data_IF_960261962994
#
_entry.id   IF_960261962994
#
_cell.length_a   1.000
_cell.length_b   1.000
_cell.length_c   1.000
_cell.angle_alpha   90.00
_cell.angle_beta   90.00
_cell.angle_gamma   90.00
#
_symmetry.space_group_name_H-M   'P 1'
#
loop_
_entity.id
_entity.type
_entity.pdbx_description
1 polymer ?
#
# COMPACT_ATOMS: atom_id res chain seq x y z
N UNK A 1 3.12 34.01 4.60
CA UNK A 1 3.12 32.61 3.76
C UNK A 1 2.20 31.64 3.62
N UNK A 2 1.78 31.45 4.70
CA UNK A 2 0.59 30.44 4.99
C UNK A 2 -0.60 30.72 3.89
N UNK A 3 -0.83 31.74 3.98
CA UNK A 3 -1.72 32.34 3.14
C UNK A 3 -1.72 31.99 1.64
N UNK A 4 -0.73 32.27 1.27
CA UNK A 4 -0.55 32.15 -0.20
C UNK A 4 -0.70 30.97 -0.57
N UNK A 5 -0.22 29.85 -0.12
CA UNK A 5 -0.07 28.44 -0.47
C UNK A 5 -1.27 27.78 -0.45
N UNK A 6 -2.03 28.03 0.36
CA UNK A 6 -3.94 28.00 1.10
C UNK A 6 -4.45 28.07 -0.56
N UNK A 7 -4.45 29.50 -0.49
CA UNK A 7 -4.86 29.76 -2.11
C UNK A 7 -4.42 29.29 -3.36
N UNK A 8 -3.17 29.31 -3.75
CA UNK A 8 -2.46 28.60 -4.64
C UNK A 8 -3.50 26.93 -4.51
N UNK A 9 -3.36 26.21 -3.38
CA UNK A 9 -3.63 25.34 -3.56
C UNK A 9 -5.44 25.23 -3.61
N UNK A 10 -6.24 25.62 -3.04
CA UNK A 10 -7.30 26.12 -3.80
C UNK A 10 -8.20 26.31 -5.26
N UNK A 11 -7.09 27.10 -5.13
CA UNK A 11 -6.89 27.93 -6.74
C UNK A 11 -6.53 26.38 -8.17
N UNK A 12 -5.77 25.66 -7.44
CA UNK A 12 -5.72 24.28 -8.32
C UNK A 12 -6.67 23.02 -8.30
N UNK A 13 -7.41 22.67 -7.02
CA UNK A 13 -8.29 22.13 -6.46
C UNK A 13 -9.57 22.58 -7.47
N UNK A 14 -9.87 23.98 -7.36
CA UNK A 14 -11.41 24.16 -8.30
C UNK A 14 -11.19 24.13 -9.84
N UNK A 15 -9.58 24.17 -10.45
CA UNK A 15 -9.55 24.21 -11.43
C UNK A 15 -9.72 22.86 -12.28
N UNK A 16 -8.87 22.17 -11.32
CA UNK A 16 -9.07 20.24 -11.63
C UNK A 16 -10.53 19.81 -11.53
N UNK A 17 -11.45 20.46 -10.78
CA UNK A 17 -13.14 20.00 -10.32
C UNK A 17 -13.69 20.69 -11.39
N UNK A 18 -13.50 21.74 -12.29
CA UNK A 18 -14.09 22.18 -13.10
C UNK A 18 -13.78 21.95 -14.57
N UNK A 19 -12.39 21.24 -14.43
CA UNK A 19 -11.97 20.20 -15.99
C UNK A 19 -13.23 19.12 -16.14
N UNK A 20 -12.56 18.48 -15.16
CA UNK A 20 -13.77 17.05 -14.31
C UNK A 20 -15.10 17.44 -14.74
N UNK A 21 -15.81 18.14 -14.55
CA UNK A 21 -17.13 18.63 -14.78
C UNK A 21 -16.97 19.09 -16.25
N UNK A 22 -16.21 20.05 -17.16
CA UNK A 22 -16.72 20.10 -18.03
C UNK A 22 -16.51 19.25 -19.04
N UNK A 23 -15.68 18.18 -18.83
CA UNK A 23 -15.46 17.09 -19.48
C UNK A 23 -16.89 16.03 -19.16
N UNK A 24 -17.45 15.89 -18.07
CA UNK A 24 -18.81 15.00 -17.88
C UNK A 24 -19.59 15.71 -18.31
N UNK A 25 -19.98 17.32 -18.80
CA UNK A 25 -20.89 17.75 -19.78
C UNK A 25 -20.82 17.81 -20.89
N UNK A 26 -19.64 17.55 -21.33
CA UNK A 26 -19.31 17.54 -22.89
C UNK A 26 -19.97 16.17 -22.62
N UNK A 27 -19.71 14.92 -22.23
CA UNK A 27 -19.97 13.55 -22.83
C UNK A 27 -21.63 13.56 -22.42
N UNK A 28 -21.98 14.10 -21.54
CA UNK A 28 -23.58 13.75 -21.35
C UNK A 28 -24.56 14.57 -22.56
N UNK A 29 -23.75 15.49 -23.03
CA UNK A 29 -24.52 16.35 -24.20
C UNK A 29 -24.08 15.90 -25.37
N UNK A 30 -23.75 14.68 -25.74
CA UNK A 30 -23.32 13.89 -26.86
C UNK A 30 -22.98 14.58 -28.18
N UNK A 31 -21.93 15.84 -27.66
CA UNK A 31 -21.29 16.38 -28.41
C UNK A 31 -19.76 16.09 -28.77
N UNK A 32 -19.52 15.06 -28.02
CA UNK A 32 -18.82 13.78 -28.43
C UNK A 32 -19.21 12.73 -29.12
N UNK A 33 -19.03 13.15 -30.76
CA UNK A 33 -19.28 12.18 -31.99
C UNK A 33 -17.97 11.53 -31.46
N UNK A 34 -18.23 9.89 -31.85
CA UNK A 34 -16.52 9.52 -31.67
C UNK A 34 -15.76 9.97 -32.95
N UNK A 35 -15.73 10.30 -34.00
CA UNK A 35 -14.81 11.33 -34.78
C UNK A 35 -14.34 12.14 -34.26
N UNK A 36 -14.58 13.12 -33.45
CA UNK A 36 -14.02 14.08 -32.60
C UNK A 36 -13.20 13.57 -31.76
N UNK A 37 -13.57 12.65 -30.99
CA UNK A 37 -12.18 11.69 -29.98
C UNK A 37 -11.23 11.34 -30.90
N UNK A 38 -11.23 10.51 -31.61
CA UNK A 38 -10.45 10.26 -32.42
C UNK A 38 -9.62 11.31 -33.09
N UNK A 39 -9.95 12.38 -33.45
CA UNK A 39 -9.36 13.11 -33.79
C UNK A 39 -8.69 13.66 -32.69
N UNK A 40 -8.77 14.33 -31.47
CA UNK A 40 -8.49 14.37 -30.82
C UNK A 40 -7.00 13.49 -29.90
N UNK A 41 -7.57 12.11 -30.05
CA UNK A 41 -6.26 11.10 -29.53
C UNK A 41 -5.76 10.97 -30.75
N UNK A 42 -5.55 11.38 -31.87
CA UNK A 42 -5.14 11.34 -33.29
C UNK A 42 -3.64 12.28 -33.33
N UNK A 43 -4.60 13.72 -32.92
CA UNK A 43 -3.58 14.68 -32.35
C UNK A 43 -2.49 14.61 -31.29
N UNK A 44 -3.35 14.12 -30.34
CA UNK A 44 -2.09 13.64 -29.32
C UNK A 44 -1.04 13.10 -29.91
N UNK A 45 -1.38 12.14 -30.73
CA UNK A 45 -0.34 10.94 -30.95
C UNK A 45 0.18 11.54 -32.62
N UNK A 46 -0.03 12.58 -32.55
CA UNK A 46 0.75 13.31 -33.52
C UNK A 46 0.54 13.19 -35.07
N UNK A 47 -0.62 12.40 -35.13
CA UNK A 47 -1.30 11.74 -36.45
C UNK A 47 -2.07 12.93 -37.11
N UNK A 48 -0.87 13.73 -37.80
CA UNK A 48 -1.95 14.83 -39.04
C UNK A 48 -3.45 14.25 -40.11
N UNK A 49 -4.41 14.23 -39.19
CA UNK A 49 -5.53 13.93 -40.00
C UNK A 49 -5.69 15.01 -41.18
N UNK A 50 -4.77 15.69 -41.62
CA UNK A 50 -4.83 16.58 -42.52
C UNK A 50 -5.86 16.44 -44.32
N UNK A 51 -5.68 15.17 -44.53
CA UNK A 51 -6.17 14.64 -45.66
C UNK A 51 -8.02 14.15 -45.06
N UNK A 52 -8.31 14.77 -45.81
CA UNK A 52 -10.36 14.66 -46.27
C UNK A 52 -9.84 13.80 -46.99
N UNK A 53 -10.01 12.42 -46.93
CA UNK A 53 -10.45 10.98 -47.95
C UNK A 53 -10.74 11.56 -48.67
N UNK A 54 -10.12 11.93 -50.22
CA UNK A 54 -10.69 12.28 -51.20
C UNK A 54 -11.06 11.15 -51.58
N UNK A 55 -12.75 11.08 -52.40
CA UNK A 55 -13.55 10.08 -52.56
C UNK A 55 -13.11 9.53 -53.83
N UNK A 56 -12.13 8.41 -53.70
CA UNK A 56 -11.55 7.05 -54.82
C UNK A 56 -12.38 7.14 -55.91
N UNK A 57 -11.88 8.06 -57.10
CA UNK A 57 -12.87 7.68 -58.56
C UNK A 57 -13.19 6.00 -58.67
N UNK A 58 -14.20 5.94 -58.91
CA UNK A 58 -14.62 4.14 -59.06
C UNK A 58 -14.00 3.96 -60.50
N UNK A 59 -12.76 2.84 -60.83
CA UNK A 59 -12.54 2.88 -62.13
C UNK A 59 -13.34 2.13 -62.64
N UNK A 60 -13.49 2.72 -63.93
CA UNK A 60 -14.65 1.78 -64.97
C UNK A 60 -14.74 0.62 -65.08
N UNK A 61 -15.73 -0.33 -64.83
CA UNK A 61 -15.62 -1.79 -64.26
C UNK A 61 -15.86 -2.38 -65.78
N UNK A 62 -15.42 -1.86 -67.39
CA UNK A 62 -15.84 -2.36 -68.39
C UNK A 62 -14.41 -2.69 -69.26
N UNK A 63 -13.40 -2.72 -68.53
CA UNK A 63 -11.91 -3.68 -68.84
C UNK A 63 -11.74 -4.61 -68.30
N UNK A 64 -11.89 -5.91 -69.20
CA UNK A 64 -11.80 -7.13 -68.68
C UNK A 64 -9.95 -7.20 -68.00
N UNK A 65 -9.87 -7.72 -66.72
CA UNK A 65 -8.51 -7.43 -66.00
C UNK A 65 -7.35 -8.36 -67.02
N UNK A 66 -6.47 -7.64 -67.45
CA UNK A 66 -5.24 -7.65 -68.26
C UNK A 66 -4.63 -8.95 -67.43
N UNK A 67 -4.63 -10.44 -67.91
CA UNK A 67 -3.99 -11.45 -67.41
C UNK A 67 -2.67 -11.25 -67.05
N UNK A 68 -1.79 -11.02 -65.28
CA UNK A 68 -0.29 -10.52 -65.43
C UNK A 68 0.39 -11.54 -66.45
N UNK A 69 1.61 -11.13 -66.78
CA UNK A 69 2.64 -11.68 -67.59
C UNK A 69 3.17 -12.69 -66.35
N UNK A 70 4.26 -13.74 -66.99
CA UNK A 70 4.28 -14.63 -66.07
C UNK A 70 5.68 -14.21 -65.30
N UNK A 71 6.40 -13.44 -65.85
CA UNK A 71 7.19 -12.33 -65.34
C UNK A 71 6.85 -11.69 -63.75
N UNK A 72 5.80 -10.93 -64.11
CA UNK A 72 5.20 -10.18 -63.06
C UNK A 72 4.67 -11.14 -62.16
N UNK A 73 3.68 -12.17 -62.24
CA UNK A 73 3.60 -13.03 -60.96
C UNK A 73 4.53 -13.92 -60.21
N UNK A 74 6.05 -13.51 -60.82
CA UNK A 74 7.26 -14.03 -60.44
C UNK A 74 7.90 -12.75 -59.23
N UNK A 75 7.78 -11.53 -59.74
CA UNK A 75 8.19 -10.47 -59.09
C UNK A 75 7.02 -9.79 -57.76
N UNK A 76 5.55 -10.69 -58.05
CA UNK A 76 4.84 -10.56 -56.98
C UNK A 76 4.80 -11.89 -55.86
N UNK A 77 5.17 -12.50 -56.33
CA UNK A 77 5.54 -14.19 -55.31
C UNK A 77 6.63 -13.74 -54.53
N UNK A 78 7.94 -12.87 -55.18
CA UNK A 78 9.02 -12.52 -54.68
C UNK A 78 8.95 -11.41 -53.54
N UNK A 79 8.20 -10.49 -54.24
CA UNK A 79 7.63 -9.16 -52.76
C UNK A 79 6.66 -9.91 -51.55
N UNK A 80 5.78 -10.59 -52.17
CA UNK A 80 4.70 -11.34 -51.02
C UNK A 80 5.90 -12.33 -50.39
N UNK A 81 6.93 -13.49 -50.48
CA UNK A 81 8.19 -13.90 -49.66
C UNK A 81 8.76 -12.64 -48.97
N UNK A 82 9.48 -11.43 -49.74
CA UNK A 82 9.93 -10.36 -48.70
C UNK A 82 9.14 -9.93 -47.26
N UNK A 83 8.15 -9.88 -47.84
CA UNK A 83 6.91 -9.15 -47.06
C UNK A 83 6.90 -10.49 -45.74
N UNK A 84 6.63 -11.46 -45.95
CA UNK A 84 6.28 -12.38 -44.97
C UNK A 84 7.40 -12.58 -44.10
N UNK A 85 8.96 -12.66 -44.74
CA UNK A 85 10.58 -12.68 -44.01
C UNK A 85 10.27 -11.56 -43.04
N UNK A 86 9.63 -10.29 -43.49
CA UNK A 86 9.58 -8.96 -42.58
C UNK A 86 8.86 -9.13 -41.04
N UNK A 87 7.74 -10.04 -41.83
CA UNK A 87 6.63 -9.91 -41.01
C UNK A 87 7.31 -10.97 -39.56
N UNK A 88 7.69 -11.63 -40.39
CA UNK A 88 7.95 -12.61 -39.31
C UNK A 88 9.68 -12.53 -38.34
N UNK A 89 10.47 -11.47 -38.82
CA UNK A 89 11.35 -10.69 -38.26
C UNK A 89 10.65 -9.93 -37.00
N UNK A 90 9.66 -9.46 -37.32
CA UNK A 90 9.22 -8.25 -37.12
C UNK A 90 8.26 -9.18 -35.31
N UNK A 91 7.77 -10.01 -35.69
CA UNK A 91 7.15 -10.73 -34.73
C UNK A 91 8.27 -11.12 -33.60
N UNK A 92 9.08 -11.78 -34.38
CA UNK A 92 10.28 -12.37 -33.53
C UNK A 92 11.04 -11.99 -32.70
N UNK A 93 11.49 -10.25 -33.07
CA UNK A 93 12.09 -9.46 -32.25
C UNK A 93 11.30 -8.78 -31.38
N UNK A 94 9.28 -8.42 -31.66
CA UNK A 94 8.51 -8.23 -30.60
C UNK A 94 8.97 -9.03 -29.72
N UNK A 95 8.40 -10.09 -29.66
CA UNK A 95 8.48 -11.50 -28.68
C UNK A 95 9.99 -11.31 -27.67
N UNK A 96 11.26 -11.16 -28.60
CA UNK A 96 12.13 -11.44 -27.78
C UNK A 96 12.10 -10.09 -26.61
N UNK A 97 11.81 -8.91 -27.11
CA UNK A 97 11.54 -7.93 -26.28
C UNK A 97 10.22 -7.85 -25.76
N UNK A 98 9.32 -8.08 -25.53
CA UNK A 98 8.35 -9.20 -24.43
C UNK A 98 8.87 -9.77 -23.13
N UNK A 99 9.67 -11.21 -24.08
CA UNK A 99 10.02 -11.61 -22.58
C UNK A 99 11.17 -11.07 -22.01
N UNK A 100 11.67 -10.11 -22.75
CA UNK A 100 12.88 -9.21 -21.68
C UNK A 100 12.21 -8.18 -20.72
N UNK A 101 11.36 -7.62 -21.64
CA UNK A 101 10.62 -6.38 -20.44
C UNK A 101 9.75 -7.42 -19.42
N UNK A 102 9.25 -8.38 -19.63
CA UNK A 102 8.77 -9.45 -18.73
C UNK A 102 9.26 -10.04 -17.75
N UNK A 103 10.99 -10.53 -18.00
CA UNK A 103 11.92 -10.63 -16.98
C UNK A 103 12.08 -9.74 -16.46
N UNK A 104 12.83 -8.48 -16.71
CA UNK A 104 12.94 -7.22 -16.15
C UNK A 104 11.88 -7.08 -15.28
N UNK A 105 10.43 -7.23 -15.22
CA UNK A 105 9.66 -6.78 -14.64
C UNK A 105 9.45 -7.59 -13.22
N UNK A 106 9.32 -8.92 -13.58
CA UNK A 106 9.64 -9.87 -12.55
C UNK A 106 10.47 -9.90 -11.43
N UNK A 107 12.08 -9.37 -11.98
CA UNK A 107 13.34 -9.35 -11.15
C UNK A 107 12.85 -8.02 -10.97
N UNK A 108 12.20 -7.13 -10.92
CA UNK A 108 11.89 -5.74 -10.26
C UNK A 108 10.85 -5.84 -9.20
N UNK A 109 9.80 -6.61 -9.27
CA UNK A 109 8.98 -7.31 -8.16
C UNK A 109 9.56 -8.00 -6.98
N UNK A 110 10.73 -8.90 -7.71
CA UNK A 110 10.80 -9.50 -6.39
C UNK A 110 12.01 -9.22 -6.00
N UNK A 111 12.67 -8.16 -6.51
CA UNK A 111 13.59 -6.77 -5.54
C UNK A 111 12.10 -6.35 -4.16
N UNK A 112 11.48 -6.11 -4.52
CA UNK A 112 9.91 -5.22 -4.40
C UNK A 112 10.02 -6.43 -2.82
N UNK A 113 9.20 -7.18 -2.81
CA UNK A 113 9.29 -8.07 -2.12
C UNK A 113 9.74 -8.45 -1.11
N UNK A 114 11.38 -8.99 -1.92
CA UNK A 114 12.98 -8.93 -0.65
C UNK A 114 12.72 -7.62 0.03
N UNK A 115 12.68 -6.77 -0.47
CA UNK A 115 12.57 -5.37 0.42
C UNK A 115 11.80 -5.14 1.07
N UNK A 116 10.32 -5.25 1.01
CA UNK A 116 9.67 -5.53 2.21
C UNK A 116 9.39 -6.49 3.26
N UNK A 117 9.89 -7.34 2.79
CA UNK A 117 10.70 -8.36 3.52
C UNK A 117 11.31 -8.03 5.05
N UNK A 118 12.38 -7.78 4.13
CA UNK A 118 13.83 -6.79 4.87
C UNK A 118 13.64 -5.95 5.94
N UNK A 119 12.64 -5.15 5.86
CA UNK A 119 11.78 -3.89 6.11
C UNK A 119 10.77 -4.32 7.22
N UNK A 120 10.08 -5.12 6.85
CA UNK A 120 9.22 -5.99 8.46
C UNK A 120 10.02 -6.59 8.93
N UNK A 121 10.90 -7.39 9.15
CA UNK A 121 12.15 -7.97 9.58
C UNK A 121 12.82 -6.66 10.42
N UNK A 122 12.96 -5.83 9.83
CA UNK A 122 13.90 -4.78 10.96
C UNK A 122 13.21 -3.70 11.88
N UNK A 123 11.53 -3.67 11.14
CA UNK A 123 11.06 -3.08 12.27
C UNK A 123 10.57 -4.20 13.01
N UNK A 124 10.10 -5.58 12.80
CA UNK A 124 9.81 -6.12 14.07
C UNK A 124 11.50 -6.30 14.86
N UNK A 125 12.77 -6.60 14.68
CA UNK A 125 13.74 -6.45 15.50
C UNK A 125 13.61 -5.22 16.24
N UNK A 126 13.77 -3.78 15.77
CA UNK A 126 13.77 -2.82 16.02
C UNK A 126 12.81 -2.50 17.53
N UNK A 127 11.56 -2.85 16.75
CA UNK A 127 10.20 -2.97 17.84
C UNK A 127 10.39 -3.92 19.38
N UNK A 128 10.78 -5.06 18.86
CA UNK A 128 10.97 -6.16 20.22
C UNK A 128 12.51 -5.60 20.75
N UNK A 129 13.38 -5.27 20.37
CA UNK A 129 14.57 -4.85 20.80
C UNK A 129 14.40 -3.45 21.51
N UNK A 130 13.25 -1.91 21.41
CA UNK A 130 13.45 -1.12 21.90
C UNK A 130 12.05 -0.95 22.84
N UNK A 131 10.81 -2.05 22.50
CA UNK A 131 10.09 -1.81 23.84
C UNK A 131 11.16 -3.04 25.02
N UNK A 132 11.61 -4.01 24.93
CA UNK A 132 12.32 -4.73 25.82
C UNK A 132 13.32 -4.22 26.53
N UNK A 133 14.17 -3.15 25.84
CA UNK A 133 15.23 -1.99 26.53
C UNK A 133 14.31 -0.85 26.98
N UNK A 134 13.25 -0.34 26.56
CA UNK A 134 12.58 0.22 27.29
C UNK A 134 12.10 -0.23 28.85
N UNK A 135 11.49 -1.16 28.88
CA UNK A 135 10.62 -2.25 29.64
C UNK A 135 12.05 -2.32 30.89
N UNK A 136 12.97 -2.61 30.10
CA UNK A 136 14.14 -2.83 31.09
C UNK A 136 14.69 -1.55 31.51
N UNK A 137 14.72 -0.40 31.18
CA UNK A 137 15.63 0.95 31.72
C UNK A 137 14.38 1.13 32.46
N UNK A 138 13.15 1.66 32.12
CA UNK A 138 12.03 1.47 33.58
C UNK A 138 12.49 0.95 34.59
N UNK A 139 11.92 -0.37 35.04
CA UNK A 139 12.74 -1.60 35.82
C UNK A 139 14.06 -1.12 36.39
N UNK A 140 14.81 -0.64 35.35
CA UNK A 140 16.38 -0.47 36.23
C UNK A 140 15.53 1.54 37.11
N UNK A 141 15.32 2.07 36.38
CA UNK A 141 15.35 3.50 37.15
C UNK A 141 14.30 3.16 38.63
N UNK A 142 13.28 2.43 38.42
CA UNK A 142 12.47 1.72 39.67
C UNK A 142 13.36 1.03 40.40
N UNK A 143 14.39 0.42 40.54
CA UNK A 143 15.01 0.37 41.26
C UNK A 143 15.49 1.16 42.23
N UNK A 144 16.30 2.00 41.64
CA UNK A 144 17.28 3.40 41.92
C UNK A 144 16.12 4.00 42.78
N UNK A 145 14.72 4.08 42.24
CA UNK A 145 13.91 5.07 42.69
C UNK A 145 13.00 4.40 44.18
N UNK A 146 12.46 5.30 44.68
CA UNK A 146 12.45 4.71 46.30
C UNK A 146 10.55 3.74 45.99
N UNK A 147 10.45 3.02 46.82
CA UNK A 147 9.47 2.18 46.35
C UNK A 147 8.00 3.04 46.16
N UNK A 148 7.94 4.24 47.38
CA UNK A 148 6.79 4.99 46.87
C UNK A 148 6.58 5.64 46.14
N UNK A 149 7.89 6.02 45.06
CA UNK A 149 7.71 6.24 43.77
C UNK A 149 6.83 5.38 42.68
N UNK A 150 7.43 4.21 42.86
CA UNK A 150 7.24 3.04 42.16
C UNK A 150 5.38 2.75 42.16
N UNK A 151 5.21 3.03 43.15
CA UNK A 151 3.31 2.94 43.46
C UNK A 151 2.86 3.70 42.68
N UNK A 152 3.42 5.08 42.59
CA UNK A 152 2.71 6.48 42.04
C UNK A 152 3.01 6.42 40.92
N UNK A 153 3.69 5.36 40.30
CA UNK A 153 4.45 5.16 38.84
C UNK A 153 3.14 4.30 38.28
N UNK A 154 2.88 3.57 38.76
CA UNK A 154 2.40 2.09 38.53
C UNK A 154 0.61 2.75 39.07
N UNK A 155 0.46 3.12 39.63
CA UNK A 155 -0.56 3.73 39.83
C UNK A 155 -1.31 4.98 38.46
N UNK A 156 -0.58 5.53 37.91
CA UNK A 156 0.00 6.67 37.25
C UNK A 156 -0.81 5.66 35.50
N UNK A 157 0.25 4.99 35.54
CA UNK A 157 -0.27 3.97 34.57
C UNK A 157 -1.56 3.32 34.32
N UNK A 158 -1.79 2.89 35.48
CA UNK A 158 -3.83 2.42 35.40
C UNK A 158 -4.46 3.55 35.28
N UNK A 159 -4.01 4.39 35.68
CA UNK A 159 -5.13 5.25 35.92
C UNK A 159 -4.96 6.42 34.20
N UNK A 160 -4.25 6.02 33.34
CA UNK A 160 -3.98 6.37 32.10
C UNK A 160 -4.74 6.09 30.48
N UNK A 161 -5.12 4.49 31.45
CA UNK A 161 -5.92 4.14 30.52
C UNK A 161 -7.35 4.63 30.35
N UNK A 162 -7.81 5.45 30.79
CA UNK A 162 -9.13 6.18 31.14
C UNK A 162 -10.31 5.75 31.12
N UNK A 163 -11.45 5.95 30.75
CA UNK A 163 -12.50 5.16 31.01
C UNK A 163 -13.15 4.42 30.02
N UNK A 164 -12.20 4.19 28.92
CA UNK A 164 -12.19 3.65 27.44
C UNK A 164 -11.93 1.77 28.03
N UNK A 165 -12.83 1.02 28.03
CA UNK A 165 -12.53 -0.65 28.51
C UNK A 165 -11.13 -1.06 27.69
N UNK A 166 -10.86 -0.90 25.94
CA UNK A 166 -9.69 -1.62 25.67
C UNK A 166 -8.68 -0.92 26.22
N UNK A 167 -8.60 0.45 26.65
CA UNK A 167 -7.27 1.49 27.16
C UNK A 167 -6.91 1.01 28.42
N UNK A 168 -7.97 1.06 29.25
CA UNK A 168 -7.38 0.67 30.29
C UNK A 168 -7.01 -0.82 30.34
N UNK A 169 -7.53 -1.65 29.38
CA UNK A 169 -6.71 -3.38 28.98
C UNK A 169 -5.18 -3.20 29.04
N UNK A 170 -5.06 -2.54 27.95
CA UNK A 170 -3.57 -1.87 27.33
C UNK A 170 -2.64 -1.71 28.46
N UNK A 171 -3.29 -0.65 29.65
CA UNK A 171 -2.79 -0.26 30.69
C UNK A 171 -2.15 -0.92 31.90
N UNK A 172 -3.32 -2.27 31.88
CA UNK A 172 -2.93 -3.72 32.71
C UNK A 172 -2.12 -3.76 32.36
N UNK A 173 -2.07 -4.82 30.94
CA UNK A 173 -1.35 -5.29 29.90
C UNK A 173 0.60 -5.04 30.30
N UNK A 174 0.76 -3.29 30.13
CA UNK A 174 1.96 -2.70 30.22
C UNK A 174 2.43 -2.47 31.94
N UNK A 175 1.30 -2.99 32.62
CA UNK A 175 1.59 -3.19 34.13
C UNK A 175 2.44 -4.69 34.34
N UNK A 176 1.40 -5.18 33.88
CA UNK A 176 1.89 -6.92 34.03
C UNK A 176 3.34 -7.01 33.08
N UNK A 177 3.87 -6.45 32.19
CA UNK A 177 4.94 -7.04 31.17
C UNK A 177 5.91 -6.33 31.97
N UNK A 178 5.85 -4.72 33.13
CA UNK A 178 6.85 -4.21 33.79
C UNK A 178 7.19 -5.10 34.94
N UNK A 179 6.02 -5.76 35.45
CA UNK A 179 6.56 -6.87 36.82
C UNK A 179 7.03 -8.13 36.35
N UNK A 180 6.64 -8.54 35.18
CA UNK A 180 7.08 -9.61 34.74
C UNK A 180 8.57 -9.88 35.18
N UNK A 181 9.34 -8.22 33.92
CA UNK A 181 11.00 -8.06 33.95
C UNK A 181 11.49 -7.36 35.36
N UNK A 182 10.62 -6.96 36.36
CA UNK A 182 11.27 -7.09 37.54
C UNK A 182 11.57 -7.94 38.39
N UNK A 183 12.74 -7.51 39.31
CA UNK A 183 13.04 -8.50 40.72
C UNK A 183 11.92 -8.61 41.33
N UNK A 184 11.60 -9.51 42.05
CA UNK A 184 10.49 -10.37 42.63
C UNK A 184 10.67 -9.57 44.33
N UNK A 185 12.24 -8.73 44.87
CA UNK A 185 12.44 -8.54 46.17
C UNK A 185 11.87 -6.65 46.07
N UNK A 186 11.93 -6.27 44.55
CA UNK A 186 11.85 -4.82 44.42
C UNK A 186 10.16 -4.94 44.31
N UNK A 187 9.57 -5.75 43.77
CA UNK A 187 7.88 -5.76 43.62
C UNK A 187 7.47 -5.80 44.82
N UNK A 188 8.07 -6.58 45.96
CA UNK A 188 7.18 -7.16 47.58
C UNK A 188 7.54 -5.81 48.26
N UNK A 189 8.61 -5.32 47.95
CA UNK A 189 8.69 -3.55 48.82
C UNK A 189 7.63 -2.38 47.84
N UNK A 190 7.42 -2.76 46.87
CA UNK A 190 6.03 -2.12 45.95
C UNK A 190 5.29 -1.99 46.37
N UNK A 191 4.68 -3.84 46.86
CA UNK A 191 3.06 -4.15 47.16
C UNK A 191 3.26 -3.70 48.60
N UNK A 192 4.01 -3.79 49.72
CA UNK A 192 3.95 -3.62 50.69
C UNK A 192 3.46 -2.29 51.14
N UNK A 193 3.35 -1.62 49.96
CA UNK A 193 3.07 0.47 49.97
C UNK A 193 1.54 0.63 49.60
N UNK A 194 0.62 -0.40 48.94
CA UNK A 194 -0.32 -0.51 48.28
C UNK A 194 -1.08 -0.51 49.80
N UNK A 195 -1.96 0.36 50.35
CA UNK A 195 -2.55 0.46 51.87
C UNK A 195 -4.23 0.43 51.34
N UNK A 196 -4.46 1.59 50.34
CA UNK A 196 -5.73 1.64 50.07
C UNK A 196 -6.71 0.87 49.66
N UNK A 197 -7.93 0.84 50.13
CA UNK A 197 -8.53 -0.43 50.07
C UNK A 197 -9.31 -0.17 48.26
N UNK A 198 -9.31 0.57 48.06
CA UNK A 198 -9.34 1.17 45.88
C UNK A 198 -8.01 0.07 45.34
N UNK A 199 -7.12 0.58 46.19
CA UNK A 199 -5.48 0.24 45.22
C UNK A 199 -5.71 -1.22 45.47
N UNK A 200 -6.01 -1.71 46.56
CA UNK A 200 -5.75 -3.51 46.60
C UNK A 200 -6.79 -3.96 45.77
N UNK A 201 -8.33 -3.59 45.35
CA UNK A 201 -9.25 -3.78 44.26
C UNK A 201 -8.28 -4.14 42.88
N UNK A 202 -7.52 -3.05 42.90
CA UNK A 202 -7.02 -2.49 41.42
C UNK A 202 -5.72 -3.76 41.26
N UNK A 203 -4.99 -4.04 42.42
CA UNK A 203 -3.55 -4.97 42.49
C UNK A 203 -4.41 -6.22 42.24
N UNK A 204 -5.65 -6.51 43.27
CA UNK A 204 -6.09 -8.19 42.69
C UNK A 204 -6.97 -7.87 41.19
N UNK A 205 -7.39 -7.41 40.45
CA UNK A 205 -7.61 -7.52 39.26
C UNK A 205 -6.46 -7.55 37.97
N UNK A 206 -5.89 -7.14 38.67
CA UNK A 206 -4.32 -7.06 38.21
C UNK A 206 -3.33 -8.45 38.14
N UNK A 207 -3.72 -9.18 39.44
CA UNK A 207 -3.03 -10.39 39.99
C UNK A 207 -3.88 -11.81 39.36
N UNK A 208 -5.51 -11.75 39.51
CA UNK A 208 -6.18 -11.98 38.40
C UNK A 208 -6.31 -12.25 36.77
N UNK A 209 -5.56 -11.26 36.67
CA UNK A 209 -5.37 -10.94 34.82
C UNK A 209 -3.81 -11.91 34.39
N UNK A 210 -2.86 -11.72 35.70
CA UNK A 210 -1.81 -12.70 35.35
C UNK A 210 -1.85 -14.07 35.75
N UNK A 211 -2.74 -14.27 36.17
CA UNK A 211 -3.13 -15.92 36.50
C UNK A 211 -4.11 -16.70 35.47
N UNK A 212 -4.78 -15.38 34.96
CA UNK A 212 -6.01 -16.63 33.59
C UNK A 212 -4.80 -15.96 32.09
N UNK A 213 -3.36 -15.51 32.50
CA UNK A 213 -2.48 -15.79 31.58
C UNK A 213 -1.92 -14.46 30.84
N UNK A 214 -2.53 -13.32 31.11
CA UNK A 214 -2.46 -11.98 30.53
C UNK A 214 -2.69 -11.90 28.94
N UNK A 215 -1.90 -10.78 28.38
CA UNK A 215 -1.76 -10.67 26.84
C UNK A 215 -1.69 -11.77 26.12
N UNK A 216 -0.58 -12.81 26.53
CA UNK A 216 -0.15 -14.11 26.01
C UNK A 216 -1.02 -14.71 25.31
N UNK A 217 -2.54 -15.21 26.45
CA UNK A 217 -3.55 -15.93 25.71
C UNK A 217 -4.38 -15.18 25.24
N UNK A 218 -4.98 -13.91 25.10
CA UNK A 218 -5.76 -13.67 24.42
C UNK A 218 -5.34 -13.18 22.96
N UNK A 219 -4.01 -12.43 22.78
CA UNK A 219 -3.83 -12.47 21.51
C UNK A 219 -3.44 -14.49 20.83
N UNK A 220 -3.21 -15.05 21.81
CA UNK A 220 -3.52 -17.05 20.99
C UNK A 220 -5.07 -16.79 20.65
N UNK A 221 -5.91 -16.80 21.35
CA UNK A 221 -7.38 -16.93 21.32
C UNK A 221 -7.75 -16.14 20.31
N UNK A 222 -7.29 -14.80 19.91
CA UNK A 222 -7.75 -14.11 19.10
C UNK A 222 -7.34 -14.52 17.32
N UNK A 223 -5.91 -14.93 17.38
CA UNK A 223 -5.56 -15.65 16.68
C UNK A 223 -5.77 -17.38 15.81
N UNK A 224 -6.20 -17.81 17.19
CA UNK A 224 -7.20 -18.82 16.63
C UNK A 224 -8.27 -18.89 16.07
N UNK A 225 -8.97 -17.99 16.45
CA UNK A 225 -10.52 -17.31 15.87
C UNK A 225 -10.27 -16.82 14.56
N UNK A 226 -9.15 -16.25 13.93
CA UNK A 226 -8.96 -16.01 12.74
C UNK A 226 -8.65 -16.74 12.23
N UNK A 227 -8.05 -17.99 12.41
CA UNK A 227 -7.45 -19.21 11.38
C UNK A 227 -8.70 -20.39 11.82
N UNK A 228 -9.69 -20.15 12.48
CA UNK A 228 -10.91 -21.20 12.19
C UNK A 228 -12.11 -20.50 11.71
N UNK A 229 -11.78 -19.68 10.38
CA UNK A 229 -12.82 -18.52 9.62
C UNK A 229 -11.83 -19.13 8.81
#
# INVERSE_FOLDING_TARGET
>A
MRFLFAIIGYTSVATVLAAALGVGYLWKTERLTDERMFRIVALIHGVETTEKLAPSTPIDGNTPPEEPSLAEERRLRELAMRNYEVRQESLQRGKTEFDHSLAQLIEQRDRIDDMATELRQRIDQVSTETVLEGVKNVVRDLKVAKPDKGKELLLRILNSGGSDPEERQKAMDEVIQLINVMPIDTWADILNRFEGAAELDQLHSLQEQQLEGGEKKRVLEEAMNQLGK
#
